data_IF_090395536321
#
_entry.id   IF_090395536321
#
_cell.length_a   1.000
_cell.length_b   1.000
_cell.length_c   1.000
_cell.angle_alpha   90.00
_cell.angle_beta   90.00
_cell.angle_gamma   90.00
#
_symmetry.space_group_name_H-M   'P 1'
#
loop_
_entity.id
_entity.type
_entity.pdbx_description
1 polymer ?
#
# COMPACT_ATOMS: atom_id res chain seq x y z
N UNK A 1 0.20 -12.29 0.34
CA UNK A 1 -0.21 -10.71 -0.89
C UNK A 1 -1.50 -10.51 -0.72
N UNK A 2 -1.55 -9.49 -0.61
CA UNK A 2 -3.39 -9.08 -0.45
C UNK A 2 -3.24 -7.42 -0.96
N UNK A 3 -4.78 -7.66 -2.18
CA UNK A 3 -4.57 -6.14 -2.45
C UNK A 3 -5.83 -5.81 -1.96
N UNK A 4 -5.71 -4.62 -1.66
CA UNK A 4 -7.21 -3.84 -0.93
C UNK A 4 -7.65 -2.38 -2.19
N UNK A 5 -8.96 -1.95 -2.22
CA UNK A 5 -9.04 -0.95 -2.82
C UNK A 5 -9.28 0.17 -2.13
N UNK A 6 -8.48 1.08 -2.78
CA UNK A 6 -8.71 2.11 -2.09
C UNK A 6 -9.09 3.76 -3.04
N UNK A 7 -10.35 4.30 -2.33
CA UNK A 7 -10.78 5.52 -3.58
C UNK A 7 -9.99 7.05 -2.85
N UNK A 8 -9.01 7.67 -3.32
CA UNK A 8 -8.67 8.72 -2.60
C UNK A 8 -9.60 9.88 -2.47
N UNK A 9 -9.76 11.01 -1.21
CA UNK A 9 -10.73 11.81 -0.71
C UNK A 9 -11.22 12.63 -1.48
N UNK A 10 -10.37 12.89 -2.97
CA UNK A 10 -10.50 14.07 -4.14
C UNK A 10 -10.53 13.38 -5.39
N UNK A 11 -10.70 12.25 -5.70
CA UNK A 11 -10.38 11.67 -6.89
C UNK A 11 -12.07 10.84 -7.19
N UNK A 12 -12.33 10.68 -8.31
CA UNK A 12 -13.39 9.47 -8.67
C UNK A 12 -12.31 8.17 -9.07
N UNK A 13 -11.59 8.14 -8.90
CA UNK A 13 -10.05 7.09 -9.15
C UNK A 13 -10.47 5.99 -7.95
N UNK A 14 -10.17 4.65 -8.51
CA UNK A 14 -10.12 3.53 -7.56
C UNK A 14 -8.64 3.01 -7.89
N UNK A 15 -7.88 2.95 -6.65
CA UNK A 15 -6.64 2.17 -6.95
C UNK A 15 -6.38 0.95 -6.00
N UNK A 16 -5.97 -0.01 -6.67
CA UNK A 16 -5.63 -0.92 -6.58
C UNK A 16 -4.10 -1.32 -5.76
N UNK A 17 -4.11 -1.58 -4.34
CA UNK A 17 -2.87 -1.49 -3.44
C UNK A 17 -2.31 -3.08 -3.39
N UNK A 18 -1.65 -3.25 -3.53
CA UNK A 18 -0.74 -4.74 -3.37
C UNK A 18 0.35 -4.73 -2.43
N UNK A 19 -0.05 -5.25 -1.56
CA UNK A 19 0.59 -5.34 0.19
C UNK A 19 1.16 -6.40 0.20
N UNK A 20 2.49 -6.99 0.45
CA UNK A 20 3.17 -8.07 0.31
C UNK A 20 3.88 -7.99 1.84
N UNK A 21 2.98 -8.47 2.72
CA UNK A 21 3.81 -8.31 4.87
C UNK A 21 4.95 -9.77 4.49
N UNK A 22 6.00 -9.17 5.01
CA UNK A 22 7.15 -10.07 5.42
C UNK A 22 7.74 -10.09 6.73
N UNK A 23 7.59 -10.93 7.46
CA UNK A 23 8.10 -10.88 8.75
C UNK A 23 9.56 -11.45 8.92
N UNK A 24 10.23 -10.29 9.41
CA UNK A 24 11.84 -10.25 9.77
C UNK A 24 12.00 -11.39 10.90
N UNK A 25 13.38 -12.04 10.74
CA UNK A 25 13.71 -12.69 11.69
C UNK A 25 14.10 -12.12 13.08
N UNK A 26 13.95 -10.68 13.33
CA UNK A 26 14.35 -9.85 14.25
C UNK A 26 12.35 -9.89 15.44
N UNK A 27 11.46 -10.62 14.36
CA UNK A 27 10.07 -10.71 14.83
C UNK A 27 9.16 -9.30 14.12
N UNK A 28 9.87 -8.25 13.68
CA UNK A 28 9.48 -6.61 13.53
C UNK A 28 8.72 -7.06 11.81
N UNK A 29 7.84 -6.46 11.70
CA UNK A 29 7.19 -6.69 10.20
C UNK A 29 7.74 -5.67 8.98
N UNK A 30 7.50 -6.12 7.61
CA UNK A 30 8.19 -5.65 6.70
C UNK A 30 7.05 -5.48 5.89
N UNK A 31 6.63 -4.86 5.05
CA UNK A 31 5.65 -5.10 3.43
C UNK A 31 6.00 -4.44 2.41
N UNK A 32 6.26 -4.90 1.93
CA UNK A 32 6.32 -4.49 -0.29
C UNK A 32 5.04 -3.67 -0.66
N UNK A 33 4.54 -2.21 -0.74
CA UNK A 33 3.49 -1.49 -1.27
C UNK A 33 3.60 -1.37 -2.72
N UNK A 34 2.93 -2.06 -3.52
CA UNK A 34 2.71 -1.07 -4.75
C UNK A 34 0.99 -0.90 -5.54
N UNK A 35 0.94 0.30 -5.57
CA UNK A 35 0.07 1.08 -6.45
C UNK A 35 -0.57 0.80 -7.50
N UNK A 36 -1.43 0.55 -8.02
CA UNK A 36 -1.83 0.52 -9.26
C UNK A 36 -3.32 1.02 -9.44
N UNK A 37 -3.50 1.63 -10.72
CA UNK A 37 -4.63 2.55 -10.83
C UNK A 37 -5.68 1.44 -12.49
N UNK A 38 -6.66 1.39 -12.45
CA UNK A 38 -7.44 0.75 -13.12
C UNK A 38 -7.74 1.95 -14.62
N UNK A 39 -6.94 2.37 -15.22
CA UNK A 39 -6.88 2.92 -16.40
C UNK A 39 -7.43 2.21 -17.91
N UNK A 40 -8.92 2.78 -18.06
CA UNK A 40 -9.57 1.92 -19.50
C UNK A 40 -9.60 0.25 -19.58
N UNK A 41 -9.88 -0.09 -18.35
CA UNK A 41 -9.52 -1.50 -18.18
C UNK A 41 -8.44 -2.21 -18.59
N UNK A 42 -7.18 -1.43 -18.00
CA UNK A 42 -5.60 -1.80 -17.61
C UNK A 42 -5.32 -1.54 -16.42
N UNK A 43 -4.64 -2.17 -16.07
CA UNK A 43 -3.89 -1.82 -15.02
C UNK A 43 -2.87 -1.45 -14.90
N UNK A 44 -2.17 -0.07 -14.47
CA UNK A 44 -1.49 0.85 -15.02
C UNK A 44 -0.30 1.13 -13.09
N UNK A 45 0.80 0.61 -13.31
CA UNK A 45 1.53 0.89 -11.70
C UNK A 45 1.71 2.31 -11.42
N UNK A 46 1.16 3.34 -10.52
CA UNK A 46 1.26 4.81 -10.08
C UNK A 46 2.01 5.35 -9.60
N UNK A 47 2.74 3.57 -8.71
CA UNK A 47 3.74 4.74 -7.94
C UNK A 47 4.61 2.54 -7.44
N UNK A 48 5.84 2.65 -7.49
CA UNK A 48 6.49 1.28 -7.40
C UNK A 48 7.18 1.71 -5.40
N UNK A 49 6.67 0.81 -4.76
CA UNK A 49 7.43 0.00 -3.88
C UNK A 49 7.54 1.10 -2.43
N UNK A 50 6.59 1.45 -1.68
CA UNK A 50 6.27 1.62 -0.34
C UNK A 50 6.62 0.37 0.24
N UNK A 51 7.98 0.77 0.39
CA UNK A 51 8.69 -0.42 1.42
C UNK A 51 8.49 -0.18 2.65
N UNK A 52 7.45 -0.55 3.66
CA UNK A 52 7.62 -0.13 5.25
C UNK A 52 8.62 -1.50 6.13
N UNK A 53 9.32 -1.02 6.62
CA UNK A 53 10.21 -1.77 7.53
C UNK A 53 10.10 -1.47 8.62
N UNK A 54 10.53 -2.13 9.48
CA UNK A 54 10.38 -2.39 11.25
C UNK A 54 9.44 -1.63 11.48
N UNK A 55 7.52 -2.40 10.81
CA UNK A 55 6.63 -2.06 11.98
C UNK A 55 6.27 -2.51 12.40
N UNK A 56 6.06 -2.28 14.16
CA UNK A 56 5.61 -2.88 14.94
C UNK A 56 3.91 -3.59 14.68
N UNK A 57 4.03 -4.94 14.67
CA UNK A 57 2.49 -5.45 14.23
C UNK A 57 2.39 -6.64 15.15
N UNK A 58 1.45 -6.81 15.95
CA UNK A 58 1.42 -8.64 16.27
C UNK A 58 0.97 -9.52 15.72
N UNK A 59 0.46 -9.62 14.58
CA UNK A 59 0.51 -10.45 13.70
C UNK A 59 0.07 -9.80 12.36
N UNK A 60 0.07 -10.35 10.95
CA UNK A 60 -0.20 -10.10 9.95
C UNK A 60 -1.25 -9.62 9.09
N UNK A 61 -2.33 -9.44 9.81
CA UNK A 61 -3.44 -8.32 10.11
C UNK A 61 -3.37 -6.73 10.42
N UNK A 62 -2.57 -6.68 11.68
CA UNK A 62 -2.29 -5.91 12.30
C UNK A 62 -1.41 -4.89 11.19
N UNK A 63 -0.28 -5.63 10.44
CA UNK A 63 0.65 -5.34 10.00
C UNK A 63 -0.15 -4.84 8.56
N UNK A 64 -0.97 -5.48 7.74
CA UNK A 64 -1.85 -5.38 6.79
C UNK A 64 -2.51 -3.44 6.96
N UNK A 65 -2.92 -3.75 7.64
CA UNK A 65 -3.92 -2.67 8.45
C UNK A 65 -3.11 -0.97 8.71
N UNK A 66 -1.66 -1.29 9.11
CA UNK A 66 -0.78 -0.24 9.67
C UNK A 66 -0.25 0.09 7.95
N UNK A 67 -0.39 -1.08 6.92
CA UNK A 67 0.16 -0.69 5.40
C UNK A 67 -0.61 0.24 4.56
N UNK A 68 -2.39 -0.37 4.97
CA UNK A 68 -2.86 0.52 4.17
C UNK A 68 -3.01 2.09 4.81
N UNK A 69 -2.73 2.11 6.18
CA UNK A 69 -3.31 3.59 6.72
C UNK A 69 -1.90 4.54 6.28
N UNK A 70 -0.89 3.73 6.10
CA UNK A 70 0.41 4.48 5.34
C UNK A 70 0.08 4.97 3.94
N UNK A 71 -0.42 4.20 3.20
CA UNK A 71 -0.07 4.00 1.94
C UNK A 71 -1.18 5.50 1.81
N UNK A 72 -2.31 5.35 2.30
CA UNK A 72 -3.40 6.22 2.63
C UNK A 72 -3.04 7.67 2.35
N UNK A 73 -2.31 7.63 3.65
CA UNK A 73 -1.41 9.07 3.81
C UNK A 73 -0.83 9.48 2.50
N UNK A 74 0.33 8.93 2.50
CA UNK A 74 1.32 8.49 1.41
C UNK A 74 0.29 9.34 -0.41
N UNK A 75 -0.17 8.92 -0.50
CA UNK A 75 -1.27 9.01 -1.35
C UNK A 75 -1.90 10.08 -1.73
N UNK A 76 -2.93 10.63 -0.22
CA UNK A 76 -3.48 12.18 -0.29
C UNK A 76 -2.37 13.13 0.06
N UNK A 77 -0.76 12.90 0.70
CA UNK A 77 0.03 14.04 0.90
C UNK A 77 0.83 13.86 -0.55
N UNK A 78 0.63 12.75 -1.67
CA UNK A 78 1.44 13.03 -2.96
C UNK A 78 2.91 12.90 -2.73
N UNK A 79 3.53 12.03 -1.72
CA UNK A 79 4.41 11.27 -1.50
C UNK A 79 4.70 10.03 -2.15
N UNK A 80 5.59 10.22 -2.85
CA UNK A 80 6.06 9.03 -3.98
C UNK A 80 5.16 8.49 -4.73
N UNK A 81 3.86 8.64 -4.67
CA UNK A 81 3.30 8.27 -5.20
C UNK A 81 2.29 9.43 -6.33
N UNK A 82 2.28 9.04 -7.66
CA UNK A 82 2.43 10.30 -8.56
C UNK A 82 1.11 9.69 -9.50
N UNK A 83 -0.21 10.35 -8.71
CA UNK A 83 -1.48 9.96 -9.38
C UNK A 83 -1.75 11.30 -10.66
#
# INVERSE_FOLDING_TARGET
MQTIQYSPNRSSRILDIEIQPTQQPSGAWSADCSVYEMVAGVRVCRGTGLTLRDVPATCEDDMLDAAASRIADDIEHQRGITL
#
